data_IF_407373304112
#
_entry.id   IF_407373304112
#
_cell.length_a   1.000
_cell.length_b   1.000
_cell.length_c   1.000
_cell.angle_alpha   90.00
_cell.angle_beta   90.00
_cell.angle_gamma   90.00
#
_symmetry.space_group_name_H-M   'P 1'
#
loop_
_entity.id
_entity.type
_entity.pdbx_description
1 polymer ?
#
# COMPACT_ATOMS: atom_id res chain seq x y z
N UNK A 1 5.43 -50.78 -7.66
CA UNK A 1 5.94 -49.28 -7.74
C UNK A 1 4.64 -48.19 -6.94
N UNK A 2 4.84 -47.55 -6.22
CA UNK A 2 3.78 -46.77 -5.64
C UNK A 2 3.19 -45.84 -6.17
N UNK A 3 2.18 -44.87 -6.12
CA UNK A 3 1.73 -43.44 -6.77
C UNK A 3 2.69 -42.64 -6.43
N UNK A 4 3.46 -42.52 -5.54
CA UNK A 4 4.52 -41.75 -4.88
C UNK A 4 5.64 -41.67 -5.99
N UNK A 5 6.27 -43.09 -5.84
CA UNK A 5 7.67 -43.18 -6.94
C UNK A 5 6.86 -42.98 -8.37
N UNK A 6 6.03 -43.24 -8.55
CA UNK A 6 5.97 -42.76 -10.67
C UNK A 6 5.89 -41.57 -10.16
N UNK A 7 5.08 -40.69 -9.44
CA UNK A 7 5.04 -39.12 -9.53
C UNK A 7 6.36 -38.66 -9.36
N UNK A 8 7.40 -38.81 -8.52
CA UNK A 8 8.70 -38.70 -8.49
C UNK A 8 9.26 -38.56 -9.85
N UNK A 9 9.31 -40.04 -10.19
CA UNK A 9 9.68 -40.38 -11.65
C UNK A 9 9.15 -39.54 -12.70
N UNK A 10 7.83 -39.40 -13.14
CA UNK A 10 7.41 -38.47 -14.04
C UNK A 10 8.43 -36.82 -14.04
N UNK A 11 8.02 -36.31 -12.51
CA UNK A 11 8.54 -34.95 -12.25
C UNK A 11 10.11 -35.03 -12.92
N UNK A 12 11.35 -35.91 -12.02
CA UNK A 12 12.66 -36.31 -12.70
C UNK A 12 12.74 -35.86 -14.00
N UNK A 13 11.83 -36.17 -14.91
CA UNK A 13 11.99 -36.08 -16.52
C UNK A 13 11.30 -35.12 -17.23
N UNK A 14 10.58 -33.67 -16.06
CA UNK A 14 10.30 -32.47 -17.02
C UNK A 14 10.87 -31.36 -16.53
N UNK A 15 11.27 -30.87 -17.91
CA UNK A 15 11.98 -29.67 -17.39
C UNK A 15 10.99 -28.49 -17.50
N UNK A 16 11.40 -27.03 -16.55
CA UNK A 16 10.80 -25.96 -16.89
C UNK A 16 10.54 -25.69 -18.51
N UNK A 17 9.61 -25.04 -19.44
CA UNK A 17 9.11 -24.08 -20.38
C UNK A 17 9.86 -22.95 -20.16
N UNK A 18 10.40 -22.80 -21.35
CA UNK A 18 11.00 -21.00 -21.81
C UNK A 18 10.07 -19.80 -21.14
N UNK A 19 10.21 -18.80 -20.54
CA UNK A 19 9.70 -17.68 -20.24
C UNK A 19 9.50 -16.88 -21.17
N UNK A 20 8.50 -15.84 -20.91
CA UNK A 20 8.11 -14.72 -22.02
C UNK A 20 7.46 -13.77 -21.30
N UNK A 21 7.66 -12.36 -21.87
CA UNK A 21 7.19 -11.38 -21.34
C UNK A 21 5.63 -10.89 -21.94
N UNK A 22 4.94 -10.69 -21.30
CA UNK A 22 3.30 -10.44 -22.43
C UNK A 22 3.13 -9.51 -21.31
N UNK A 23 1.88 -8.66 -22.01
CA UNK A 23 1.28 -7.70 -21.34
C UNK A 23 0.23 -8.00 -20.13
N UNK A 24 0.17 -7.03 -19.26
CA UNK A 24 -0.73 -7.72 -18.47
C UNK A 24 -2.04 -8.23 -18.41
N UNK A 25 -3.05 -7.84 -19.55
CA UNK A 25 -4.16 -8.56 -20.24
C UNK A 25 -4.11 -9.20 -20.49
N UNK A 26 -2.81 -10.28 -20.85
CA UNK A 26 -2.71 -11.64 -21.37
C UNK A 26 -2.48 -12.48 -20.19
N UNK A 27 -2.15 -11.75 -19.48
CA UNK A 27 -1.34 -12.67 -17.91
C UNK A 27 -2.00 -13.45 -17.21
N UNK A 28 -3.52 -13.24 -17.28
CA UNK A 28 -4.26 -14.35 -16.52
C UNK A 28 -3.95 -15.97 -16.99
N UNK A 29 -4.46 -16.54 -16.05
CA UNK A 29 -3.78 -17.85 -16.17
C UNK A 29 -2.82 -18.32 -16.72
N UNK A 30 -1.78 -17.61 -16.54
CA UNK A 30 -0.13 -17.84 -16.76
C UNK A 30 0.28 -17.74 -15.46
N UNK A 31 2.08 -18.77 -15.57
CA UNK A 31 2.43 -18.84 -14.32
C UNK A 31 3.31 -18.07 -14.12
N UNK A 32 3.90 -17.44 -13.17
CA UNK A 32 4.78 -16.04 -13.14
C UNK A 32 5.91 -16.35 -13.26
N UNK A 33 7.26 -16.12 -14.31
CA UNK A 33 8.85 -16.83 -14.33
C UNK A 33 9.47 -16.62 -13.13
N UNK A 34 9.44 -15.22 -12.97
CA UNK A 34 9.87 -14.48 -11.84
C UNK A 34 9.19 -14.32 -10.43
N UNK A 35 9.45 -13.82 -9.11
CA UNK A 35 8.64 -13.54 -8.55
C UNK A 35 8.65 -11.68 -8.25
N UNK A 36 7.28 -11.27 -7.88
CA UNK A 36 6.95 -9.81 -8.32
C UNK A 36 7.12 -9.34 -6.75
N UNK A 37 8.12 -8.19 -7.30
CA UNK A 37 9.05 -7.23 -6.39
C UNK A 37 8.69 -5.78 -6.67
N UNK A 38 8.02 -5.37 -5.47
CA UNK A 38 7.11 -3.73 -5.72
C UNK A 38 8.17 -2.91 -5.73
N UNK A 39 8.05 -1.73 -6.54
CA UNK A 39 9.09 -0.46 -7.30
C UNK A 39 8.97 0.44 -5.78
N UNK A 40 8.02 0.81 -5.25
CA UNK A 40 7.61 1.58 -4.36
C UNK A 40 6.66 1.07 -3.26
N UNK A 41 6.96 2.18 -2.12
CA UNK A 41 5.89 1.66 -1.16
C UNK A 41 4.56 2.32 -1.89
N UNK A 42 3.25 1.67 -1.60
CA UNK A 42 2.19 2.00 -1.84
C UNK A 42 0.64 2.15 -0.57
N UNK A 43 0.50 3.09 -0.02
CA UNK A 43 0.66 4.69 -0.43
C UNK A 43 1.84 5.03 -0.65
N UNK A 44 2.01 5.70 -1.17
CA UNK A 44 3.87 6.66 -1.38
C UNK A 44 3.47 7.68 0.14
N UNK A 45 2.93 8.19 0.44
CA UNK A 45 2.61 9.09 1.39
C UNK A 45 1.16 8.89 2.52
N UNK A 46 1.47 9.60 3.66
CA UNK A 46 0.62 9.39 5.17
C UNK A 46 -0.63 9.95 4.06
N UNK A 47 -1.79 8.84 4.50
CA UNK A 47 -2.63 9.30 3.83
C UNK A 47 -3.85 9.23 4.79
N UNK A 48 -5.11 10.02 4.55
CA UNK A 48 -6.21 10.05 5.53
C UNK A 48 -7.04 8.77 5.49
N UNK A 49 -7.25 7.63 6.39
CA UNK A 49 -8.39 6.70 6.22
C UNK A 49 -9.84 7.10 5.83
N UNK A 50 -10.02 7.95 6.40
CA UNK A 50 -11.69 8.70 6.81
C UNK A 50 -11.68 10.48 6.16
N UNK A 51 -12.45 11.04 6.38
CA UNK A 51 -12.81 12.31 6.48
C UNK A 51 -13.01 12.76 7.75
N UNK A 52 -12.01 14.19 7.44
CA UNK A 52 -12.04 14.48 9.25
C UNK A 52 -11.00 15.49 9.03
N UNK A 53 -9.80 15.69 10.26
CA UNK A 53 -8.88 16.69 10.25
C UNK A 53 -7.76 16.06 10.25
N UNK A 54 -6.64 16.90 10.08
CA UNK A 54 -5.40 16.65 10.04
C UNK A 54 -4.84 18.02 11.48
N UNK A 55 -4.59 16.86 12.41
CA UNK A 55 -4.31 17.78 13.56
C UNK A 55 -3.33 17.11 14.22
N UNK A 56 -2.68 17.95 14.89
CA UNK A 56 -1.50 17.34 16.00
C UNK A 56 -1.90 16.90 17.07
N UNK A 57 -1.31 15.52 16.68
CA UNK A 57 -1.92 14.42 18.42
C UNK A 57 -1.41 15.07 19.41
N UNK A 58 -0.06 15.85 19.74
CA UNK A 58 -0.04 16.72 21.02
C UNK A 58 -0.96 17.49 21.35
N UNK A 59 -1.71 18.09 20.73
CA UNK A 59 -2.50 19.19 20.87
C UNK A 59 -3.78 18.44 21.39
N UNK A 60 -4.04 17.53 20.76
CA UNK A 60 -5.29 16.54 21.35
C UNK A 60 -5.50 15.55 22.95
N UNK A 61 -4.56 16.05 23.86
CA UNK A 61 -3.78 15.22 24.78
C UNK A 61 -4.94 15.11 25.69
N UNK A 62 -5.30 16.48 25.81
CA UNK A 62 -6.15 16.75 27.12
C UNK A 62 -7.51 17.71 26.83
N UNK A 63 -8.48 16.61 26.40
CA UNK A 63 -9.89 17.05 26.15
C UNK A 63 -10.76 17.59 27.07
N UNK A 64 -11.78 18.97 26.36
CA UNK A 64 -12.02 19.09 25.87
C UNK A 64 -10.88 20.14 25.08
N UNK A 65 -10.72 20.12 23.19
CA UNK A 65 -10.00 20.88 22.64
C UNK A 65 -9.85 21.65 22.08
N UNK A 66 -10.17 23.26 21.88
CA UNK A 66 -10.43 24.16 20.60
C UNK A 66 -9.18 24.20 19.79
N UNK A 67 -9.48 23.83 18.57
CA UNK A 67 -8.20 24.38 17.52
C UNK A 67 -8.39 25.15 16.24
N UNK A 68 -7.70 26.07 15.46
CA UNK A 68 -8.33 27.11 14.56
C UNK A 68 -7.77 25.98 13.43
N UNK A 69 -9.29 26.46 12.77
CA UNK A 69 -9.30 25.49 11.20
C UNK A 69 -7.78 26.43 10.09
N UNK A 70 -7.48 26.19 9.26
CA UNK A 70 -6.29 26.13 8.40
C UNK A 70 -7.18 26.08 6.90
N UNK A 71 -6.52 26.34 6.05
CA UNK A 71 -6.75 26.35 4.75
C UNK A 71 -5.96 25.37 4.14
N UNK A 72 -6.50 24.52 3.06
CA UNK A 72 -5.61 23.65 2.14
C UNK A 72 -3.94 24.84 1.45
N UNK A 73 -2.72 24.64 2.52
CA UNK A 73 -1.63 24.99 1.45
C UNK A 73 -0.96 25.80 2.37
N UNK A 74 -1.87 26.29 3.68
CA UNK A 74 -1.20 27.13 4.63
C UNK A 74 -0.20 26.32 5.93
N UNK A 75 0.77 26.49 6.31
CA UNK A 75 1.50 26.13 6.94
C UNK A 75 0.58 25.62 8.27
N UNK A 76 0.63 23.78 8.51
CA UNK A 76 0.43 24.01 10.17
C UNK A 76 1.37 23.82 11.09
N UNK A 77 0.63 24.76 12.53
CA UNK A 77 1.45 24.37 13.63
C UNK A 77 0.77 23.99 14.88
N UNK A 78 1.56 24.82 16.22
CA UNK A 78 0.37 24.14 17.37
C UNK A 78 -1.18 25.10 17.61
N UNK A 79 -2.06 23.94 17.92
CA UNK A 79 -3.35 24.81 17.92
C UNK A 79 -4.05 25.03 16.31
N UNK A 80 -3.45 24.34 15.52
CA UNK A 80 -4.23 23.74 14.12
C UNK A 80 -4.55 22.78 13.52
N UNK A 81 -5.70 22.68 12.81
CA UNK A 81 -6.51 21.65 12.06
C UNK A 81 -6.97 21.97 10.98
N UNK A 82 -6.55 20.89 10.11
CA UNK A 82 -6.62 20.87 8.68
C UNK A 82 -7.90 20.27 8.52
N UNK A 83 -8.84 20.62 7.51
CA UNK A 83 -10.00 19.45 7.26
C UNK A 83 -8.85 18.32 5.80
N UNK A 84 -9.66 17.29 5.75
CA UNK A 84 -9.38 16.26 4.82
C UNK A 84 -9.82 15.29 4.44
N UNK A 85 -10.45 14.56 3.40
CA UNK A 85 -10.60 13.81 2.83
C UNK A 85 -10.17 12.19 3.00
N UNK A 86 -10.59 11.27 2.68
CA UNK A 86 -10.16 10.05 2.81
C UNK A 86 -9.44 10.07 1.36
N UNK A 87 -8.34 9.67 1.47
CA UNK A 87 -7.28 9.46 0.47
C UNK A 87 -6.50 10.28 0.74
N UNK A 88 -6.61 11.69 1.03
CA UNK A 88 -5.84 13.22 1.59
C UNK A 88 -4.53 12.82 1.99
N UNK A 89 -3.55 13.81 1.91
CA UNK A 89 -2.45 13.65 2.39
C UNK A 89 -2.64 14.30 3.70
N UNK A 90 -1.58 13.15 4.52
CA UNK A 90 -1.51 13.62 6.26
C UNK A 90 0.07 14.45 6.04
N UNK A 91 0.05 15.56 5.91
CA UNK A 91 1.13 16.72 5.71
C UNK A 91 1.99 16.56 6.79
N UNK A 92 2.85 16.36 7.05
CA UNK A 92 3.93 16.46 8.34
C UNK A 92 3.55 17.45 8.80
N UNK A 93 4.06 17.43 10.40
CA UNK A 93 4.00 18.31 11.26
C UNK A 93 2.40 18.57 11.90
N UNK A 94 1.58 17.58 11.36
CA UNK A 94 0.25 17.09 12.05
C UNK A 94 1.04 15.84 13.39
#
# INVERSE_FOLDING_TARGET
MTPDEALQRMRARVTPVATETVPLAQAAGRVLAIAPVARSDFPTQDNSAMDGYVVRAVDCREPPTELRLVDAGEEMGPGTAMRVLTGGECRRGA
#
